data_IF_595547257086
#
_entry.id   IF_595547257086
#
_cell.length_a   1.000
_cell.length_b   1.000
_cell.length_c   1.000
_cell.angle_alpha   90.00
_cell.angle_beta   90.00
_cell.angle_gamma   90.00
#
_symmetry.space_group_name_H-M   'P 1'
#
loop_
_entity.id
_entity.type
_entity.pdbx_description
1 polymer ?
#
# COMPACT_ATOMS: atom_id res chain seq x y z
N UNK A 1 -17.74 -20.84 -9.77
CA UNK A 1 -18.92 -19.90 -10.35
C UNK A 1 -18.57 -18.61 -11.24
N UNK A 2 -17.81 -17.70 -11.31
CA UNK A 2 -17.48 -16.78 -12.11
C UNK A 2 -16.39 -17.15 -13.66
N UNK A 3 -15.46 -18.34 -13.41
CA UNK A 3 -15.06 -19.02 -14.28
C UNK A 3 -15.97 -19.66 -15.10
N UNK A 4 -17.22 -20.46 -14.71
CA UNK A 4 -18.61 -21.17 -15.39
C UNK A 4 -19.07 -20.03 -16.10
N UNK A 5 -19.17 -18.21 -15.84
CA UNK A 5 -19.71 -17.59 -16.58
C UNK A 5 -18.54 -16.31 -17.57
N UNK A 6 -17.71 -17.05 -17.62
CA UNK A 6 -16.39 -16.53 -18.90
C UNK A 6 -16.26 -15.27 -18.33
N UNK A 7 -16.49 -15.13 -17.25
CA UNK A 7 -15.74 -13.57 -16.98
C UNK A 7 -14.37 -13.60 -16.64
N UNK A 8 -13.55 -12.42 -17.43
CA UNK A 8 -12.35 -12.32 -17.46
C UNK A 8 -11.37 -12.86 -15.97
N UNK A 9 -10.09 -13.02 -16.22
CA UNK A 9 -9.07 -13.42 -14.57
C UNK A 9 -9.40 -11.90 -14.03
N UNK A 10 -9.03 -10.57 -14.54
CA UNK A 10 -8.74 -9.44 -13.60
C UNK A 10 -9.65 -9.26 -12.60
N UNK A 11 -11.56 -9.83 -13.44
CA UNK A 11 -12.11 -9.09 -12.57
C UNK A 11 -12.77 -10.40 -11.89
N UNK A 12 -12.46 -12.17 -12.28
CA UNK A 12 -12.37 -12.96 -11.00
C UNK A 12 -11.73 -12.80 -9.82
N UNK A 13 -10.11 -12.11 -9.85
CA UNK A 13 -9.10 -11.67 -9.14
C UNK A 13 -9.45 -10.63 -8.02
N UNK A 14 -9.87 -9.55 -8.78
CA UNK A 14 -10.43 -8.47 -8.08
C UNK A 14 -11.71 -9.36 -7.34
N UNK A 15 -12.65 -9.48 -7.56
CA UNK A 15 -14.20 -10.07 -6.96
C UNK A 15 -13.48 -11.10 -5.74
N UNK A 16 -12.95 -12.02 -5.96
CA UNK A 16 -11.87 -12.82 -4.80
C UNK A 16 -10.98 -12.17 -3.69
N UNK A 17 -10.85 -11.31 -3.82
CA UNK A 17 -9.83 -10.38 -2.93
C UNK A 17 -11.17 -9.91 -2.31
N UNK A 18 -12.18 -8.58 -2.70
CA UNK A 18 -12.91 -8.32 -2.34
C UNK A 18 -13.63 -9.47 -1.37
N UNK A 19 -14.09 -10.19 -1.62
CA UNK A 19 -15.12 -11.31 -0.82
C UNK A 19 -13.75 -12.03 0.26
N UNK A 20 -12.57 -11.70 0.13
CA UNK A 20 -11.58 -12.47 0.86
C UNK A 20 -11.47 -11.77 2.35
N UNK A 21 -11.40 -9.92 1.77
CA UNK A 21 -11.30 -9.07 2.29
C UNK A 21 -11.68 -8.39 2.81
N UNK A 22 -13.36 -8.35 3.13
CA UNK A 22 -14.49 -7.37 3.52
C UNK A 22 -14.52 -7.97 4.87
N UNK A 23 -14.38 -8.82 5.64
CA UNK A 23 -14.40 -8.61 7.14
C UNK A 23 -12.89 -8.07 7.36
N UNK A 24 -11.73 -8.21 6.95
CA UNK A 24 -10.48 -7.90 7.30
C UNK A 24 -10.96 -6.33 8.27
N UNK A 25 -10.23 -6.35 9.65
CA UNK A 25 -10.13 -5.17 10.36
C UNK A 25 -9.18 -3.97 10.06
N UNK A 26 -9.50 -3.28 9.56
CA UNK A 26 -8.54 -2.34 8.73
C UNK A 26 -8.26 -0.74 9.88
N UNK A 27 -6.99 -0.73 10.09
CA UNK A 27 -6.55 0.26 11.26
C UNK A 27 -6.79 1.55 10.36
N UNK A 28 -6.94 2.83 11.09
CA UNK A 28 -6.98 4.06 10.88
C UNK A 28 -6.01 5.17 11.00
N UNK A 29 -5.04 4.44 10.18
CA UNK A 29 -3.75 4.52 10.09
C UNK A 29 -3.22 4.75 8.75
N UNK A 30 -2.55 5.99 8.02
CA UNK A 30 -1.97 6.12 7.00
C UNK A 30 -0.64 4.82 6.47
N UNK A 31 -0.20 4.93 7.86
CA UNK A 31 0.73 3.73 6.71
C UNK A 31 0.22 2.81 6.97
N UNK A 32 -0.96 2.08 7.29
CA UNK A 32 -1.42 1.03 8.09
C UNK A 32 -1.88 0.75 6.27
N UNK A 33 -2.75 2.35 5.78
CA UNK A 33 -3.48 1.74 4.61
C UNK A 33 -2.63 1.69 3.19
N UNK A 34 -1.42 2.82 3.45
CA UNK A 34 -0.80 2.73 2.78
C UNK A 34 0.17 1.25 2.14
N UNK A 35 0.21 0.10 3.18
CA UNK A 35 0.91 -0.56 3.38
C UNK A 35 -0.13 -1.96 2.42
N UNK A 36 -1.31 -1.48 2.66
CA UNK A 36 -2.68 -2.49 2.29
C UNK A 36 -2.94 -1.85 0.93
N UNK A 37 -2.60 -0.79 0.37
CA UNK A 37 -2.58 -0.16 -0.99
C UNK A 37 -1.18 -0.64 -1.82
N UNK A 38 -0.40 -0.92 -1.33
CA UNK A 38 1.08 -1.40 -1.95
C UNK A 38 0.85 -2.55 -2.38
N UNK A 39 -0.12 -3.33 -1.39
CA UNK A 39 -0.24 -5.06 -1.90
C UNK A 39 -1.66 -4.73 -2.86
N UNK A 40 -2.54 -4.37 -2.94
CA UNK A 40 -3.85 -4.80 -3.47
C UNK A 40 -3.70 -3.21 -4.35
N UNK A 41 -3.50 -2.03 -4.60
CA UNK A 41 -3.55 -1.00 -5.13
C UNK A 41 -4.63 -0.49 -4.90
N UNK A 42 -4.64 0.74 -5.13
CA UNK A 42 -5.79 2.40 -4.14
C UNK A 42 -6.66 1.65 -5.17
N UNK A 43 -7.04 1.26 -6.50
CA UNK A 43 -8.24 0.77 -6.54
C UNK A 43 -9.24 -0.35 -6.26
N UNK A 44 -8.19 -1.34 -5.88
CA UNK A 44 -9.11 -2.39 -4.99
C UNK A 44 -9.13 -2.03 -3.68
N UNK A 45 -8.41 -1.12 -3.19
CA UNK A 45 -8.95 -1.17 -1.67
C UNK A 45 -9.92 0.62 -1.16
N UNK A 46 -10.41 1.36 -2.58
CA UNK A 46 -11.14 1.43 -2.44
C UNK A 46 -12.65 0.36 -2.80
N UNK A 47 -12.88 -0.31 -3.97
CA UNK A 47 -13.31 -0.83 -3.93
C UNK A 47 -14.11 -1.75 -2.42
N UNK A 48 -12.84 -2.36 -2.10
CA UNK A 48 -12.91 -2.78 -0.78
C UNK A 48 -13.45 -2.13 0.76
N UNK A 49 -13.52 -0.33 0.51
CA UNK A 49 -14.43 -0.16 1.44
C UNK A 49 -15.70 0.22 0.97
N UNK A 50 -16.45 0.59 -0.10
CA UNK A 50 -17.33 0.36 -1.05
C UNK A 50 -17.85 -1.04 -0.58
N UNK A 51 -17.40 -2.60 -0.95
CA UNK A 51 -18.26 -3.40 -0.18
C UNK A 51 -18.25 -3.45 1.34
N UNK A 52 -17.45 -3.19 2.11
CA UNK A 52 -17.59 -2.99 3.78
C UNK A 52 -18.69 -2.46 3.97
N UNK A 53 -18.87 -1.39 3.28
CA UNK A 53 -20.00 -0.34 3.53
C UNK A 53 -21.04 -0.89 3.42
N UNK A 54 -21.70 -1.13 2.13
CA UNK A 54 -22.59 -1.88 1.78
C UNK A 54 -23.33 -3.40 2.48
N UNK A 55 -21.84 -3.96 2.90
CA UNK A 55 -22.61 -5.25 3.63
C UNK A 55 -22.74 -4.50 5.23
N UNK A 56 -22.25 -3.10 5.61
CA UNK A 56 -22.42 -2.82 6.97
C UNK A 56 -23.69 -2.15 7.09
N UNK A 57 -24.31 -1.83 5.67
CA UNK A 57 -25.36 -1.17 5.86
C UNK A 57 -26.98 -2.24 5.60
N UNK A 58 -26.44 -3.36 5.02
CA UNK A 58 -27.55 -4.54 4.99
C UNK A 58 -27.50 -5.33 6.08
N UNK A 59 -27.25 -5.07 7.20
CA UNK A 59 -27.13 -5.86 8.11
C UNK A 59 -28.29 -4.74 9.50
N UNK A 60 -29.32 -5.51 9.46
CA UNK A 60 -30.31 -5.01 10.36
C UNK A 60 -29.68 -4.88 11.47
N UNK A 61 -29.11 -3.63 12.13
CA UNK A 61 -28.21 -2.95 12.70
C UNK A 61 -27.05 -2.58 12.73
N UNK A 62 -27.21 -1.76 11.31
CA UNK A 62 -26.40 -0.74 11.32
C UNK A 62 -25.47 -0.37 12.34
N UNK A 63 -24.44 -0.37 12.88
CA UNK A 63 -23.99 0.12 13.90
C UNK A 63 -23.56 1.31 13.35
N UNK A 64 -23.78 2.81 13.73
CA UNK A 64 -23.46 4.49 13.19
C UNK A 64 -21.68 4.10 13.23
N UNK A 65 -21.32 3.29 14.35
CA UNK A 65 -19.55 3.54 14.70
C UNK A 65 -18.88 2.72 13.23
N UNK A 66 -19.16 1.44 12.82
CA UNK A 66 -18.71 1.20 11.81
C UNK A 66 -19.01 1.86 10.61
N UNK A 67 -19.97 2.73 10.74
CA UNK A 67 -20.39 3.25 9.25
C UNK A 67 -18.88 4.20 9.32
N UNK A 68 -18.64 5.10 10.30
CA UNK A 68 -18.03 5.89 10.95
C UNK A 68 -16.61 5.48 10.94
N UNK A 69 -16.05 4.46 11.14
CA UNK A 69 -15.16 3.90 10.65
C UNK A 69 -14.53 4.00 9.67
N UNK A 70 -15.67 3.43 8.55
CA UNK A 70 -15.47 3.27 7.10
C UNK A 70 -15.15 4.57 6.73
N UNK A 71 -15.95 5.63 7.45
CA UNK A 71 -15.99 6.95 6.62
C UNK A 71 -14.63 7.72 6.64
N UNK A 72 -13.78 7.43 8.24
CA UNK A 72 -12.75 7.62 8.29
C UNK A 72 -11.48 7.76 7.60
N UNK A 73 -11.23 5.92 7.08
CA UNK A 73 -11.04 4.77 6.56
C UNK A 73 -11.15 6.05 5.17
N UNK A 74 -11.76 6.05 4.10
CA UNK A 74 -12.38 6.92 3.11
C UNK A 74 -11.54 8.01 2.96
N UNK A 75 -12.01 9.05 4.49
CA UNK A 75 -10.93 10.18 4.37
C UNK A 75 -9.40 9.75 4.15
N UNK A 76 -9.31 9.10 4.81
CA UNK A 76 -7.78 8.94 4.75
C UNK A 76 -7.10 8.65 3.38
N UNK A 77 -8.07 7.83 3.25
CA UNK A 77 -7.72 7.17 1.48
C UNK A 77 -7.28 8.52 0.55
N UNK A 78 -8.48 9.15 0.70
CA UNK A 78 -8.79 10.88 0.17
C UNK A 78 -7.55 11.30 0.03
N UNK A 79 -7.19 11.42 1.16
CA UNK A 79 -5.91 12.62 1.63
C UNK A 79 -4.78 12.15 1.36
N UNK A 80 -4.72 10.47 0.90
CA UNK A 80 -3.02 10.24 0.34
C UNK A 80 -2.94 10.18 -0.69
N UNK A 81 -4.11 9.64 -1.46
CA UNK A 81 -4.35 10.14 -3.19
C UNK A 81 -4.00 11.50 -3.55
N UNK A 82 -4.89 12.59 -2.74
CA UNK A 82 -4.75 13.81 -2.94
C UNK A 82 -3.23 14.11 -3.00
N UNK A 83 -2.64 14.29 -1.83
CA UNK A 83 -1.19 14.50 -1.55
C UNK A 83 -0.25 13.72 -2.53
N UNK A 84 -0.38 12.75 -3.22
CA UNK A 84 0.30 11.80 -4.18
C UNK A 84 1.19 11.12 -3.43
N UNK A 85 0.88 10.72 -2.00
CA UNK A 85 1.41 10.11 -1.06
C UNK A 85 2.20 9.06 -1.52
N UNK A 86 3.63 8.28 -1.23
CA UNK A 86 4.17 7.62 -1.64
C UNK A 86 3.81 5.81 -1.10
N UNK A 87 3.43 5.23 -1.72
CA UNK A 87 3.03 3.82 -1.17
C UNK A 87 3.49 2.82 -2.85
N UNK A 88 4.05 3.22 -3.87
CA UNK A 88 4.57 2.01 -5.10
C UNK A 88 6.02 2.75 -4.95
N UNK A 89 6.39 1.58 -5.42
CA UNK A 89 8.06 2.00 -5.81
C UNK A 89 8.00 2.65 -6.91
N UNK A 90 7.14 2.88 -7.95
CA UNK A 90 7.40 3.64 -8.46
C UNK A 90 6.85 5.37 -9.09
N UNK A 91 6.66 5.34 -7.23
CA UNK A 91 6.10 6.68 -6.89
C UNK A 91 7.76 7.39 -5.65
N UNK A 92 8.51 6.27 -5.89
CA UNK A 92 9.76 6.62 -4.71
C UNK A 92 10.50 7.38 -5.76
N UNK A 93 11.18 8.45 -4.59
CA UNK A 93 12.12 9.67 -5.20
C UNK A 93 13.75 8.47 -5.94
N UNK A 94 14.26 7.61 -5.77
CA UNK A 94 14.75 6.92 -5.54
C UNK A 94 14.40 5.59 -6.70
N UNK A 95 15.49 5.65 -7.68
CA UNK A 95 15.35 3.91 -8.38
C UNK A 95 16.49 3.18 -8.04
N UNK A 96 16.94 2.36 -8.93
CA UNK A 96 17.87 1.32 -8.92
C UNK A 96 19.33 1.87 -9.53
N UNK A 97 19.08 2.62 -10.42
CA UNK A 97 20.28 3.52 -10.62
C UNK A 97 20.98 4.30 -9.79
N UNK A 98 20.25 5.06 -8.83
CA UNK A 98 20.74 5.87 -7.80
C UNK A 98 21.66 4.69 -7.04
N UNK A 99 20.85 3.64 -6.45
CA UNK A 99 21.19 2.44 -6.00
C UNK A 99 22.76 1.17 -6.51
N UNK A 100 22.56 1.91 -8.03
CA UNK A 100 23.63 1.09 -8.37
C UNK A 100 24.83 2.11 -8.27
N UNK A 101 24.88 3.54 -8.37
CA UNK A 101 25.75 4.50 -8.52
C UNK A 101 26.43 4.10 -6.79
N UNK A 102 25.72 3.98 -6.09
CA UNK A 102 26.18 3.44 -4.80
C UNK A 102 27.22 1.75 -4.09
N UNK A 103 27.31 1.25 -5.53
CA UNK A 103 27.80 0.19 -5.53
C UNK A 103 26.68 -1.44 -5.09
N UNK A 104 25.39 -0.67 -5.07
CA UNK A 104 24.20 -1.99 -4.70
C UNK A 104 24.04 -2.50 -6.42
N UNK A 105 24.61 -3.93 -6.44
CA UNK A 105 24.16 -4.58 -7.82
C UNK A 105 23.28 -6.01 -7.52
N UNK A 106 22.47 -6.28 -8.13
CA UNK A 106 22.38 -7.65 -9.29
C UNK A 106 20.77 -7.93 -8.30
N UNK A 107 20.25 -9.28 -7.67
CA UNK A 107 18.87 -9.33 -7.50
C UNK A 107 18.81 -8.73 -5.76
N UNK A 108 19.69 -7.71 -5.05
CA UNK A 108 19.37 -6.90 -3.85
C UNK A 108 18.74 -5.50 -4.22
N UNK A 109 18.95 -5.15 -5.23
CA UNK A 109 18.31 -3.58 -5.49
C UNK A 109 17.09 -3.50 -5.59
N UNK A 110 15.75 -4.76 -5.63
CA UNK A 110 14.74 -5.02 -5.81
C UNK A 110 14.35 -4.89 -4.23
N UNK A 111 15.13 -5.76 -3.50
CA UNK A 111 14.61 -6.10 -1.65
C UNK A 111 14.80 -4.94 -1.28
N UNK A 112 16.47 -4.23 -1.60
CA UNK A 112 16.22 -2.78 -0.77
C UNK A 112 15.20 -2.00 -1.34
N UNK A 113 14.81 -1.56 -2.07
CA UNK A 113 13.74 -0.78 -2.91
C UNK A 113 12.69 -0.74 -2.10
N UNK A 114 12.00 -1.78 -2.14
CA UNK A 114 11.38 -2.38 -1.30
C UNK A 114 11.09 -2.00 0.73
N UNK A 115 12.68 -2.22 0.75
CA UNK A 115 12.78 -2.10 2.50
C UNK A 115 12.53 -0.24 2.47
N UNK A 116 13.37 0.39 1.49
CA UNK A 116 13.03 1.57 1.48
C UNK A 116 11.59 2.59 0.93
N UNK A 117 10.46 1.49 0.67
CA UNK A 117 9.73 2.05 0.66
C UNK A 117 8.77 1.46 1.72
N UNK A 118 9.09 0.77 2.44
CA UNK A 118 8.24 0.16 3.56
C UNK A 118 8.92 1.70 4.78
N UNK A 119 10.16 1.48 4.97
CA UNK A 119 10.49 2.66 5.82
C UNK A 119 9.57 4.23 5.21
N UNK A 120 9.64 4.47 4.02
CA UNK A 120 8.87 5.72 3.53
C UNK A 120 7.03 5.74 3.86
N UNK A 121 6.88 4.20 3.64
CA UNK A 121 5.44 4.11 4.23
C UNK A 121 5.15 4.19 5.69
N UNK A 122 5.81 3.85 6.58
CA UNK A 122 5.95 4.33 8.25
C UNK A 122 6.10 5.54 8.61
N UNK A 123 7.31 6.02 7.73
CA UNK A 123 7.07 7.94 7.77
C UNK A 123 8.66 7.49 8.62
N UNK A 124 9.53 6.50 8.72
CA UNK A 124 10.96 6.70 9.20
C UNK A 124 11.67 7.31 8.45
N UNK A 125 11.42 7.45 7.00
CA UNK A 125 12.33 8.00 6.31
C UNK A 125 10.89 8.74 5.04
N UNK A 126 11.78 10.52 4.84
CA UNK A 126 10.63 11.39 3.88
C UNK A 126 11.25 10.10 2.52
N UNK A 127 10.17 10.67 1.79
CA UNK A 127 10.37 10.45 0.59
C UNK A 127 10.96 11.26 -0.29
N UNK A 128 12.35 11.93 -0.31
CA UNK A 128 13.61 12.76 -1.05
C UNK A 128 14.46 11.80 -1.36
N UNK A 129 14.88 12.35 -2.36
CA UNK A 129 16.13 11.42 -3.24
C UNK A 129 17.15 11.33 -2.39
N UNK A 130 17.55 12.37 -1.52
CA UNK A 130 18.82 13.36 -0.44
C UNK A 130 18.85 12.63 0.57
N UNK A 131 17.57 12.30 1.17
CA UNK A 131 17.41 12.10 1.97
C UNK A 131 17.53 10.51 2.52
N UNK A 132 16.91 9.91 1.62
CA UNK A 132 16.78 8.61 1.62
C UNK A 132 18.26 8.26 1.13
N UNK A 133 19.01 8.75 0.40
CA UNK A 133 20.37 8.24 -0.30
C UNK A 133 21.34 8.69 1.26
N UNK A 134 21.25 9.67 1.57
CA UNK A 134 21.61 9.71 2.98
C UNK A 134 21.75 9.28 4.26
N UNK A 135 20.52 8.75 4.40
CA UNK A 135 20.01 7.91 5.26
C UNK A 135 20.33 6.79 5.95
N UNK A 136 20.46 6.43 7.50
CA UNK A 136 21.86 5.55 8.10
C UNK A 136 21.54 4.44 7.49
N UNK A 137 20.19 3.33 7.11
CA UNK A 137 20.14 2.48 6.22
C UNK A 137 21.32 2.37 5.66
N UNK A 138 21.10 2.91 4.16
CA UNK A 138 22.44 2.81 3.46
C UNK A 138 23.44 3.18 3.92
N UNK A 139 23.39 3.59 4.93
CA UNK A 139 25.41 3.88 4.84
C UNK A 139 25.31 2.48 6.20
N UNK A 140 24.74 1.91 6.85
CA UNK A 140 24.76 0.82 7.67
C UNK A 140 25.28 -0.31 6.45
N UNK A 141 24.01 -0.50 5.30
CA UNK A 141 24.57 -1.27 4.41
C UNK A 141 25.55 -1.52 3.80
N UNK A 142 26.01 0.07 3.29
CA UNK A 142 27.77 -0.14 2.13
C UNK A 142 28.73 -0.47 3.24
N UNK A 143 28.05 0.00 4.51
CA UNK A 143 29.93 -0.63 5.46
C UNK A 143 29.89 -1.70 5.87
N UNK A 144 28.63 -2.70 5.17
CA UNK A 144 28.64 -4.62 5.35
C UNK A 144 28.72 -5.16 4.17
N UNK A 145 29.42 -4.36 2.79
CA UNK A 145 30.07 -4.93 1.54
C UNK A 145 31.44 -4.98 1.62
N UNK A 146 31.92 -6.02 1.48
CA UNK A 146 33.47 -6.22 1.31
C UNK A 146 33.77 -5.65 0.20
#
# INVERSE_FOLDING_TARGET
VLNRMKYDNKTIDTVCFLVKNHYTKLLCEKSFIKMFMKTCGAENFKRLLAVMRADNIAKNGAARDRLMHIDNLENLFNIIIKNNECFLLKDLAVNGSDLLVLGFSGKNIGDLLDIILNKVITGEIENDRNKILSSSLLKELTQNNP
#
